data_IF_130369438968
#
_entry.id   IF_130369438968
#
_cell.length_a   1.000
_cell.length_b   1.000
_cell.length_c   1.000
_cell.angle_alpha   90.00
_cell.angle_beta   90.00
_cell.angle_gamma   90.00
#
_symmetry.space_group_name_H-M   'P 1'
#
loop_
_entity.id
_entity.type
_entity.pdbx_description
1 polymer ?
#
# COMPACT_ATOMS: atom_id res chain seq x y z
N UNK A 1 24.77 -10.04 -22.62
CA UNK A 1 24.62 -11.22 -21.81
C UNK A 1 23.49 -11.59 -21.81
N UNK A 2 22.40 -12.01 -22.92
CA UNK A 2 21.34 -12.40 -22.27
C UNK A 2 20.66 -13.41 -21.35
N UNK A 3 20.02 -13.12 -19.91
CA UNK A 3 19.22 -13.72 -19.26
C UNK A 3 17.26 -14.23 -19.52
N UNK A 4 17.23 -15.25 -20.55
CA UNK A 4 16.24 -15.78 -20.79
C UNK A 4 15.87 -17.08 -19.57
N UNK A 5 14.30 -15.88 -18.83
CA UNK A 5 13.78 -16.63 -17.76
C UNK A 5 12.56 -16.97 -18.59
N UNK A 6 12.46 -18.44 -18.78
CA UNK A 6 11.33 -18.85 -19.57
C UNK A 6 10.45 -19.14 -18.65
N UNK A 7 9.19 -18.56 -19.11
CA UNK A 7 7.73 -18.49 -18.30
C UNK A 7 7.12 -19.87 -19.05
N UNK A 8 6.36 -20.82 -18.80
CA UNK A 8 5.69 -21.98 -19.44
C UNK A 8 4.27 -21.47 -19.28
N UNK A 9 3.79 -20.45 -20.96
CA UNK A 9 2.42 -19.93 -20.39
C UNK A 9 1.64 -21.75 -20.66
N UNK A 10 0.74 -22.52 -19.77
CA UNK A 10 -0.47 -23.13 -20.32
C UNK A 10 -1.71 -22.16 -20.34
N UNK A 11 -2.08 -22.41 -21.60
CA UNK A 11 -3.66 -21.63 -21.78
C UNK A 11 -4.39 -22.18 -22.06
N UNK A 12 -5.01 -22.20 -20.94
CA UNK A 12 -6.63 -22.61 -21.27
C UNK A 12 -7.69 -21.77 -20.86
N UNK A 13 -8.92 -21.37 -22.07
CA UNK A 13 -9.30 -20.50 -22.28
C UNK A 13 -10.94 -20.29 -21.79
N UNK A 14 -11.56 -18.84 -21.39
CA UNK A 14 -12.71 -18.09 -21.95
C UNK A 14 -13.30 -18.49 -20.84
N UNK A 15 -13.87 -17.74 -19.62
CA UNK A 15 -15.32 -17.03 -18.84
C UNK A 15 -14.88 -16.23 -18.34
N UNK A 16 -15.85 -14.90 -17.89
CA UNK A 16 -15.63 -13.86 -16.91
C UNK A 16 -14.32 -12.90 -16.99
N UNK A 17 -14.56 -11.55 -17.18
CA UNK A 17 -13.64 -10.76 -16.84
C UNK A 17 -12.90 -10.91 -15.60
N UNK A 18 -11.70 -10.89 -15.53
CA UNK A 18 -11.01 -11.42 -14.85
C UNK A 18 -10.48 -9.71 -14.00
N UNK A 19 -11.08 -9.21 -13.34
CA UNK A 19 -10.82 -8.07 -12.36
C UNK A 19 -9.19 -8.62 -12.13
N UNK A 20 -8.63 -7.09 -12.63
CA UNK A 20 -7.14 -7.47 -13.12
C UNK A 20 -6.46 -7.21 -11.35
N UNK A 21 -5.85 -8.00 -10.69
CA UNK A 21 -4.97 -7.91 -9.83
C UNK A 21 -4.00 -7.02 -9.86
N UNK A 22 -3.79 -6.08 -9.46
CA UNK A 22 -2.67 -5.27 -9.70
C UNK A 22 -1.32 -5.86 -9.27
N UNK A 23 -0.27 -6.52 -10.06
CA UNK A 23 0.54 -7.14 -10.48
C UNK A 23 2.00 -6.18 -9.55
N UNK A 24 1.57 -5.25 -10.05
CA UNK A 24 2.96 -3.95 -10.01
C UNK A 24 2.32 -2.45 -9.32
N UNK A 25 2.92 -1.50 -8.74
CA UNK A 25 2.47 -0.82 -8.21
C UNK A 25 1.77 0.87 -9.46
N UNK A 26 2.63 0.27 -10.58
CA UNK A 26 2.17 0.83 -11.68
C UNK A 26 0.34 1.03 -12.07
N UNK A 27 0.43 -0.26 -11.57
CA UNK A 27 -0.79 -0.92 -12.15
C UNK A 27 -1.99 -0.79 -11.27
N UNK A 28 -2.28 -0.01 -10.17
CA UNK A 28 -2.49 0.85 -8.84
C UNK A 28 -3.45 1.37 -9.71
N UNK A 29 -4.75 1.52 -9.71
CA UNK A 29 -5.81 2.69 -9.87
C UNK A 29 -7.00 2.96 -9.15
N UNK A 30 -7.36 2.14 -8.27
CA UNK A 30 -8.60 2.28 -7.73
C UNK A 30 -8.38 1.73 -6.43
N UNK A 31 -9.39 1.66 -6.11
CA UNK A 31 -9.70 1.04 -4.52
C UNK A 31 -9.49 -1.12 -4.87
N UNK A 32 -9.64 -1.79 -5.47
CA UNK A 32 -9.84 -3.04 -5.75
C UNK A 32 -8.28 -3.46 -5.84
N UNK A 33 -7.68 -3.11 -7.09
CA UNK A 33 -5.96 -2.59 -7.42
C UNK A 33 -5.44 -2.62 -6.31
N UNK A 34 -5.78 -0.95 -5.55
CA UNK A 34 -4.81 -0.76 -4.28
C UNK A 34 -4.99 -2.15 -3.07
N UNK A 35 -6.21 -2.78 -3.19
CA UNK A 35 -5.99 -3.79 -2.02
C UNK A 35 -5.46 -4.98 -2.44
N UNK A 36 -5.54 -5.44 -3.90
CA UNK A 36 -4.63 -7.07 -4.37
C UNK A 36 -3.31 -6.45 -4.34
N UNK A 37 -2.87 -5.37 -4.23
CA UNK A 37 -1.36 -4.69 -4.61
C UNK A 37 -0.86 -5.31 -2.89
N UNK A 38 -1.83 -4.74 -1.61
CA UNK A 38 -1.43 -4.48 -0.47
C UNK A 38 -1.56 -6.17 -0.47
N UNK A 39 -2.44 -7.14 -1.00
CA UNK A 39 -2.21 -8.41 -0.07
C UNK A 39 -1.50 -9.30 -0.68
N UNK A 40 -0.98 -8.93 -2.20
CA UNK A 40 0.29 -9.38 -2.42
C UNK A 40 1.65 -9.09 -1.91
N UNK A 41 1.66 -7.66 -1.45
CA UNK A 41 2.84 -7.00 -0.57
C UNK A 41 3.05 -7.92 0.43
N UNK A 42 1.93 -8.34 1.45
CA UNK A 42 1.59 -9.46 2.42
C UNK A 42 1.85 -10.34 2.39
N UNK A 43 1.24 -11.19 1.36
CA UNK A 43 1.74 -12.69 0.93
C UNK A 43 3.00 -12.78 0.57
N UNK A 44 4.22 -11.64 -0.32
CA UNK A 44 5.38 -11.67 -0.11
C UNK A 44 6.06 -11.71 1.03
N UNK A 45 5.83 -10.84 1.89
CA UNK A 45 6.76 -10.59 3.16
C UNK A 45 6.84 -11.47 4.10
N UNK A 46 5.33 -12.37 4.02
CA UNK A 46 4.87 -13.82 5.12
C UNK A 46 5.68 -15.08 4.75
N UNK A 47 6.11 -15.03 3.33
CA UNK A 47 6.97 -15.82 2.55
C UNK A 47 8.38 -16.34 2.80
N UNK A 48 8.81 -15.17 3.45
CA UNK A 48 10.21 -14.98 4.20
C UNK A 48 10.37 -16.06 5.07
N UNK A 49 11.37 -16.78 4.94
CA UNK A 49 11.54 -18.16 5.59
C UNK A 49 12.63 -17.34 6.63
N UNK A 50 13.66 -16.54 7.04
CA UNK A 50 14.32 -16.04 7.76
C UNK A 50 14.42 -14.54 7.70
N UNK A 51 15.32 -14.03 8.64
CA UNK A 51 15.50 -12.30 8.53
C UNK A 51 15.76 -11.74 7.65
N UNK A 52 17.18 -12.75 6.97
CA UNK A 52 17.85 -11.86 5.77
C UNK A 52 16.65 -12.18 4.31
N UNK A 53 16.02 -12.88 3.94
CA UNK A 53 14.99 -12.98 3.06
C UNK A 53 13.82 -11.98 3.44
N UNK A 54 13.54 -11.74 4.10
CA UNK A 54 12.51 -10.52 4.80
C UNK A 54 13.40 -9.22 4.75
N UNK A 55 14.67 -8.92 4.63
CA UNK A 55 15.14 -8.18 4.65
C UNK A 55 15.51 -7.66 3.42
N UNK A 56 15.71 -8.69 2.16
CA UNK A 56 15.59 -8.48 1.10
C UNK A 56 14.14 -7.93 0.20
N UNK A 57 13.62 -9.26 1.00
CA UNK A 57 12.03 -8.29 0.43
C UNK A 57 11.77 -6.98 0.50
N UNK A 58 12.03 -6.40 1.62
CA UNK A 58 11.71 -4.75 1.95
C UNK A 58 12.35 -4.20 1.13
N UNK A 59 13.48 -4.34 0.72
CA UNK A 59 14.83 -4.04 0.08
C UNK A 59 14.02 -3.99 -1.59
N UNK A 60 13.63 -5.00 -1.90
CA UNK A 60 12.73 -5.29 -2.74
C UNK A 60 11.42 -4.20 -3.35
N UNK A 61 10.92 -3.72 -1.96
CA UNK A 61 9.76 -2.82 -1.79
C UNK A 61 10.14 -1.31 -2.23
N UNK A 62 11.62 -1.62 -1.42
CA UNK A 62 12.40 -0.05 -1.55
C UNK A 62 12.64 0.24 -2.82
N UNK A 63 12.87 -0.88 -4.14
CA UNK A 63 14.11 -0.72 -5.15
C UNK A 63 13.22 -0.89 -6.30
N UNK A 64 12.57 -1.71 -6.43
CA UNK A 64 11.98 -2.57 -7.50
C UNK A 64 10.45 -1.44 -8.11
N UNK A 65 10.70 -1.29 -9.31
CA UNK A 65 9.67 -0.71 -9.84
C UNK A 65 7.92 -1.09 -9.54
N UNK A 66 8.51 -2.92 -9.47
CA UNK A 66 6.91 -3.35 -8.84
C UNK A 66 6.37 -2.99 -8.14
N UNK A 67 7.15 -2.90 -7.24
CA UNK A 67 6.70 -2.40 -5.71
C UNK A 67 6.59 -0.80 -5.33
N UNK A 68 6.83 -0.26 -5.94
CA UNK A 68 7.12 1.44 -5.89
C UNK A 68 7.29 2.37 -7.15
N UNK A 69 6.32 3.10 -7.83
CA UNK A 69 5.52 3.51 -8.90
C UNK A 69 5.03 5.03 -8.74
N UNK A 70 5.75 5.69 -8.53
CA UNK A 70 5.25 7.41 -9.01
C UNK A 70 4.78 6.84 -6.81
N UNK A 71 3.50 7.99 -6.72
CA UNK A 71 2.83 8.02 -5.35
C UNK A 71 2.26 6.73 -4.87
N UNK A 72 2.62 5.62 -5.58
CA UNK A 72 2.33 4.11 -4.71
C UNK A 72 3.78 3.80 -3.95
N UNK A 73 3.38 3.16 -2.65
CA UNK A 73 4.37 2.65 -2.07
C UNK A 73 3.77 1.97 -1.09
N UNK A 74 4.92 0.64 -0.53
CA UNK A 74 4.47 -0.21 1.08
C UNK A 74 4.58 0.66 2.56
N UNK A 75 3.99 0.94 3.25
CA UNK A 75 4.82 1.16 4.63
C UNK A 75 3.81 0.19 5.42
N UNK A 76 4.80 -0.26 6.60
CA UNK A 76 4.38 -1.00 7.72
C UNK A 76 4.33 -0.38 9.07
N UNK A 77 3.83 -0.43 9.72
CA UNK A 77 3.45 0.08 11.44
C UNK A 77 3.44 -0.70 12.19
N UNK A 78 3.95 -0.61 13.58
CA UNK A 78 3.49 -1.49 14.16
C UNK A 78 2.20 -1.21 15.28
N UNK A 79 1.40 -2.27 15.85
CA UNK A 79 0.19 -1.54 16.51
C UNK A 79 0.39 -0.81 17.87
N UNK A 80 1.60 -0.42 18.72
CA UNK A 80 2.17 0.53 19.26
C UNK A 80 2.16 1.86 18.39
N UNK A 81 1.95 2.28 17.15
CA UNK A 81 2.65 3.28 16.62
C UNK A 81 3.94 3.66 16.22
N UNK A 82 4.69 2.73 15.96
CA UNK A 82 6.02 2.51 15.33
C UNK A 82 6.08 2.26 14.02
N UNK A 83 6.86 3.09 13.58
CA UNK A 83 7.30 2.74 11.64
C UNK A 83 8.39 1.73 12.18
N UNK A 84 8.06 0.82 11.15
CA UNK A 84 8.85 -0.55 10.81
C UNK A 84 9.55 -0.37 9.33
N UNK A 85 8.68 0.38 8.68
CA UNK A 85 9.30 0.21 7.20
C UNK A 85 8.51 1.39 6.29
N UNK A 86 9.05 1.91 5.71
CA UNK A 86 8.57 3.02 4.35
C UNK A 86 9.29 3.62 3.69
N UNK A 87 8.83 2.53 2.27
CA UNK A 87 9.12 2.82 0.93
C UNK A 87 9.57 3.72 0.86
N UNK A 88 9.68 4.81 0.42
CA UNK A 88 9.70 6.59 0.15
C UNK A 88 10.14 7.23 1.38
N UNK A 89 9.91 7.32 2.55
CA UNK A 89 10.39 8.33 4.14
C UNK A 89 10.79 7.14 5.22
N UNK A 90 11.95 6.63 4.57
CA UNK A 90 12.63 5.34 5.60
C UNK A 90 13.13 6.44 7.13
N UNK A 91 13.25 8.08 7.19
CA UNK A 91 12.97 8.82 8.26
C UNK A 91 11.97 8.60 9.45
N UNK A 92 11.26 7.88 8.71
CA UNK A 92 9.78 8.25 9.78
C UNK A 92 9.98 6.47 10.31
N UNK A 93 10.83 5.77 10.18
CA UNK A 93 11.10 4.35 10.92
C UNK A 93 11.71 4.30 12.06
N UNK A 94 11.22 3.67 12.75
CA UNK A 94 11.23 3.71 14.32
C UNK A 94 10.61 4.87 15.07
N UNK A 95 9.92 5.94 14.59
CA UNK A 95 9.08 6.87 15.05
C UNK A 95 8.11 6.26 15.57
N UNK A 96 7.56 6.77 16.45
CA UNK A 96 6.14 6.61 17.50
C UNK A 96 5.14 7.58 16.86
N UNK A 97 4.23 7.88 15.54
CA UNK A 97 3.38 8.78 15.61
C UNK A 97 1.91 7.75 15.97
N UNK A 98 1.57 7.68 17.05
CA UNK A 98 0.33 6.75 17.39
C UNK A 98 -0.83 8.07 17.54
N UNK A 99 0.08 9.24 18.10
CA UNK A 99 -1.01 10.25 18.70
C UNK A 99 -0.94 11.05 17.77
N UNK A 100 -0.21 11.39 16.51
CA UNK A 100 0.06 12.57 15.21
C UNK A 100 -1.60 12.55 14.77
N UNK A 101 -1.70 13.92 14.65
CA UNK A 101 -2.97 14.06 13.58
C UNK A 101 -2.69 14.53 12.62
N UNK A 102 -3.26 14.75 11.42
CA UNK A 102 -3.53 15.64 9.98
C UNK A 102 -4.11 16.88 10.36
N UNK A 103 -4.23 17.94 9.27
CA UNK A 103 -4.66 19.03 9.94
C UNK A 103 -6.41 18.95 9.83
N UNK A 104 -7.04 17.97 9.56
CA UNK A 104 -8.07 17.48 9.40
C UNK A 104 -8.67 17.15 11.52
N UNK A 105 -7.17 16.93 12.11
CA UNK A 105 -7.69 16.28 13.49
C UNK A 105 -8.12 14.31 13.21
N UNK A 106 -7.77 13.77 12.03
CA UNK A 106 -7.53 12.30 11.99
C UNK A 106 -6.04 12.00 12.61
N UNK A 107 -6.61 11.13 13.28
CA UNK A 107 -5.42 9.94 14.26
C UNK A 107 -5.26 8.84 12.70
N UNK A 108 -4.10 9.31 12.10
CA UNK A 108 -3.88 8.44 11.11
C UNK A 108 -3.50 6.94 10.97
N UNK A 109 -3.06 6.37 12.18
CA UNK A 109 -2.48 5.80 12.57
C UNK A 109 -3.53 4.43 13.69
N UNK A 110 -4.01 5.40 14.59
CA UNK A 110 -4.74 4.89 15.48
C UNK A 110 -5.79 4.22 14.46
N UNK A 111 -6.28 5.28 13.22
CA UNK A 111 -7.62 4.46 12.29
C UNK A 111 -7.18 3.40 11.46
N UNK A 112 -5.74 3.53 11.10
CA UNK A 112 -5.33 2.33 10.01
C UNK A 112 -5.09 1.00 11.10
N UNK A 113 -4.56 0.95 12.43
CA UNK A 113 -4.65 0.41 13.45
C UNK A 113 -5.90 -0.39 13.34
N UNK A 114 -6.71 0.33 13.97
CA UNK A 114 -8.66 -0.40 13.92
C UNK A 114 -8.75 -0.86 12.52
N UNK A 115 -8.62 -0.32 11.59
CA UNK A 115 -9.29 -1.10 10.79
C UNK A 115 -8.35 -2.41 9.79
N UNK A 116 -6.91 -2.49 10.67
CA UNK A 116 -6.44 -3.64 10.46
C UNK A 116 -6.88 -4.46 11.39
N UNK A 117 -7.09 -4.36 12.35
CA UNK A 117 -7.80 -5.15 13.63
C UNK A 117 -8.65 -5.87 13.30
N UNK A 118 -9.68 -4.93 12.01
CA UNK A 118 -11.39 -5.59 11.75
C UNK A 118 -10.90 -6.59 10.75
N UNK A 119 -9.91 -7.39 10.29
CA UNK A 119 -9.21 -7.79 9.53
C UNK A 119 -8.91 -6.97 7.91
N UNK A 120 -8.92 -5.70 7.76
CA UNK A 120 -8.46 -4.95 6.92
C UNK A 120 -9.40 -4.15 6.59
N UNK A 121 -8.81 -3.12 5.90
CA UNK A 121 -9.85 -1.88 5.34
C UNK A 121 -9.64 -0.58 4.79
N UNK A 122 -10.10 0.03 4.21
CA UNK A 122 -9.79 1.32 3.56
C UNK A 122 -10.04 2.24 4.62
N UNK A 123 -8.73 3.47 4.27
CA UNK A 123 -8.74 4.76 5.35
C UNK A 123 -8.62 5.53 4.75
N UNK A 124 -8.85 6.64 5.16
CA UNK A 124 -8.79 8.37 4.36
C UNK A 124 -8.15 9.41 5.26
N UNK A 125 -7.18 9.96 4.83
CA UNK A 125 -6.76 10.88 5.07
C UNK A 125 -5.33 11.51 4.73
N UNK A 126 -5.11 13.00 5.25
CA UNK A 126 -4.38 13.76 4.54
C UNK A 126 -2.54 13.10 4.86
N UNK A 127 -2.01 13.46 3.59
CA UNK A 127 -0.79 12.93 3.74
C UNK A 127 0.18 13.31 2.78
N UNK A 128 1.20 13.70 3.00
CA UNK A 128 2.60 14.35 1.86
C UNK A 128 2.37 13.66 1.04
N UNK A 129 2.45 13.99 -0.36
CA UNK A 129 2.40 13.55 -1.59
C UNK A 129 3.60 13.57 -1.85
N UNK A 130 4.93 12.01 -2.24
CA UNK A 130 5.94 12.18 -2.66
C UNK A 130 6.34 12.63 -4.23
N UNK A 131 5.20 12.97 -4.87
CA UNK A 131 5.34 13.55 -5.98
C UNK A 131 5.03 14.71 -6.63
N UNK A 132 4.77 15.41 -5.47
CA UNK A 132 4.12 17.25 -4.79
C UNK A 132 5.60 17.31 -4.52
N UNK A 133 6.49 18.53 -4.87
CA UNK A 133 7.49 19.28 -4.07
C UNK A 133 7.10 19.89 -3.06
N UNK A 134 7.31 19.97 -1.99
CA UNK A 134 7.77 20.46 -0.18
C UNK A 134 6.67 19.43 0.11
N UNK A 135 6.27 20.32 1.72
CA UNK A 135 5.05 19.78 2.24
C UNK A 135 3.70 19.98 1.55
N UNK A 136 2.97 19.15 1.39
CA UNK A 136 1.59 19.31 1.00
C UNK A 136 0.84 18.21 2.17
N UNK A 137 -0.95 18.67 1.43
CA UNK A 137 -1.60 17.94 2.40
C UNK A 137 -2.51 17.50 1.52
N UNK A 138 -2.24 16.53 0.41
CA UNK A 138 -3.08 15.62 -0.17
C UNK A 138 -3.88 14.60 0.34
N UNK A 139 -5.22 14.82 0.21
CA UNK A 139 -6.15 13.35 0.62
C UNK A 139 -5.49 11.83 0.21
N UNK A 140 -5.27 11.00 0.67
CA UNK A 140 -4.67 9.98 0.58
C UNK A 140 -5.94 8.79 1.13
N UNK A 141 -6.42 7.91 0.22
CA UNK A 141 -6.79 6.55 0.41
C UNK A 141 -6.15 5.49 0.28
N UNK A 142 -6.18 5.01 1.68
CA UNK A 142 -5.45 3.99 1.76
C UNK A 142 -6.28 2.27 2.24
N UNK A 143 -5.52 1.19 1.71
CA UNK A 143 -5.81 -0.15 2.05
C UNK A 143 -5.02 -0.49 3.45
N UNK A 144 -5.48 -1.06 4.40
CA UNK A 144 -4.57 -1.60 5.16
C UNK A 144 -4.81 -3.10 5.31
N UNK A 145 -3.75 -3.52 6.04
CA UNK A 145 -4.21 -5.42 6.23
C UNK A 145 -2.97 -5.65 7.45
N UNK A 146 -3.62 -6.78 8.19
CA UNK A 146 -3.18 -6.99 9.96
C UNK A 146 -1.81 -7.86 9.15
N UNK A 147 -0.23 -8.09 9.60
CA UNK A 147 0.72 -8.32 9.41
C UNK A 147 1.38 -9.07 10.74
N UNK A 148 1.86 -9.86 10.94
CA UNK A 148 2.73 -10.36 11.79
C UNK A 148 4.50 -10.68 11.16
N UNK A 149 4.90 -9.57 12.24
CA UNK A 149 6.66 -10.04 11.71
C UNK A 149 7.17 -10.31 13.17
N UNK A 150 7.69 -11.90 13.11
CA UNK A 150 8.44 -12.24 14.89
C UNK A 150 7.23 -12.32 15.67
N UNK A 151 6.28 -12.39 15.68
CA UNK A 151 5.57 -12.71 16.75
C UNK A 151 4.92 -11.36 17.18
N UNK A 152 5.34 -10.51 16.53
CA UNK A 152 4.78 -8.76 17.30
C UNK A 152 3.68 -8.32 15.96
N UNK A 153 2.93 -7.91 15.78
CA UNK A 153 1.57 -7.54 15.26
C UNK A 153 1.96 -6.07 14.67
N UNK A 154 1.76 -5.78 13.49
CA UNK A 154 1.92 -5.07 12.65
C UNK A 154 0.30 -5.06 11.49
N UNK A 155 0.65 -3.67 10.80
CA UNK A 155 -0.21 -3.59 9.90
C UNK A 155 0.89 -3.27 8.64
N UNK A 156 0.41 -3.55 7.47
CA UNK A 156 0.86 -3.34 5.96
C UNK A 156 0.02 -2.61 5.20
N UNK A 157 0.34 -1.42 4.95
CA UNK A 157 -0.59 -1.01 3.45
C UNK A 157 0.05 -0.22 2.69
N UNK A 158 -0.91 0.44 1.33
CA UNK A 158 -0.07 1.43 0.94
C UNK A 158 -1.38 2.10 0.18
N UNK A 159 -1.32 3.56 -0.42
CA UNK A 159 -2.85 4.29 -0.72
C UNK A 159 -2.04 5.14 -2.09
N UNK A 160 -3.22 5.20 -2.65
CA UNK A 160 -3.33 6.68 -3.83
C UNK A 160 -3.78 7.86 -3.07
N UNK A 161 -3.36 8.68 -3.91
CA UNK A 161 -3.76 10.28 -3.59
C UNK A 161 -4.78 10.61 -4.58
N UNK A 162 -5.75 10.71 -4.30
CA UNK A 162 -7.20 12.07 -4.32
C UNK A 162 -6.96 13.01 -4.77
N UNK A 163 -6.41 13.63 -5.68
CA UNK A 163 -6.30 15.32 -5.83
C UNK A 163 -7.61 15.71 -6.28
N UNK A 164 -7.41 17.24 -5.02
CA UNK A 164 -8.81 17.47 -4.87
C UNK A 164 -8.84 18.79 -6.11
N UNK A 165 -8.22 18.68 -6.74
CA UNK A 165 -8.28 19.33 -8.04
C UNK A 165 -7.90 19.04 -10.00
N UNK A 166 -7.58 17.72 -9.97
CA UNK A 166 -7.80 16.39 -10.96
C UNK A 166 -8.79 16.49 -11.85
N UNK A 167 -9.64 17.81 -12.49
CA UNK A 167 -10.73 17.65 -13.35
C UNK A 167 -10.65 17.62 -15.08
N UNK A 168 -9.36 17.10 -14.92
CA UNK A 168 -8.43 16.64 -16.70
C UNK A 168 -7.91 15.39 -17.09
N UNK A 169 -8.15 14.27 -15.97
CA UNK A 169 -7.95 13.05 -15.97
C UNK A 169 -9.11 12.19 -16.19
N UNK A 170 -9.52 11.54 -16.55
CA UNK A 170 -11.11 11.03 -16.48
C UNK A 170 -11.41 10.67 -14.85
N UNK A 171 -12.68 11.48 -14.37
CA UNK A 171 -12.70 11.62 -13.02
C UNK A 171 -13.07 10.37 -12.47
N UNK A 172 -12.35 9.24 -12.15
CA UNK A 172 -12.04 8.11 -11.18
C UNK A 172 -13.38 8.56 -10.60
N UNK A 173 -14.76 8.29 -10.90
CA UNK A 173 -16.32 8.62 -10.73
C UNK A 173 -16.19 8.19 -9.13
N UNK A 174 -15.91 9.39 -8.29
CA UNK A 174 -16.96 8.69 -6.85
C UNK A 174 -17.70 7.65 -6.73
N UNK A 175 -18.66 7.28 -7.40
CA UNK A 175 -20.10 6.26 -7.53
C UNK A 175 -19.12 4.83 -7.16
N UNK A 176 -17.86 4.91 -7.36
CA UNK A 176 -17.34 3.44 -7.42
C UNK A 176 -16.76 3.02 -6.46
N UNK A 177 -16.78 3.95 -5.22
CA UNK A 177 -15.93 3.74 -3.98
C UNK A 177 -16.70 3.47 -3.05
N UNK A 178 -17.94 3.78 -3.12
CA UNK A 178 -18.77 3.76 -1.56
C UNK A 178 -20.39 2.67 -1.61
N UNK A 179 -20.10 1.90 -3.19
CA UNK A 179 -20.81 0.41 -2.53
C UNK A 179 -19.60 -0.89 -2.83
N UNK A 180 -19.34 -2.04 -1.64
CA UNK A 180 -21.07 -2.41 -1.25
C UNK A 180 -20.43 -2.56 0.36
N UNK A 181 -21.58 -2.94 1.33
CA UNK A 181 -21.34 -3.28 2.25
C UNK A 181 -23.12 -4.31 1.58
#
# INVERSE_FOLDING_TARGET
MVRILSFVLVAIGLLGGVEQAAAAARDVVDRETLKNFVLEAKSLLESAQDEAARAAILETFRTDEEWRHGPIYIFITSYDGVGFFHATQPEREGLNNIDSEDSNGVKITQQNIAAAQDGGGFTEYLFDNPAIAGEDESTKVSYVAPIEIEGASYYIGAGLYIDSAQTNVAPISWGRLKGQV
#
